data_IF_873246974331
#
_entry.id   IF_873246974331
#
_cell.length_a   1.000
_cell.length_b   1.000
_cell.length_c   1.000
_cell.angle_alpha   90.00
_cell.angle_beta   90.00
_cell.angle_gamma   90.00
#
_symmetry.space_group_name_H-M   'P 1'
#
loop_
_entity.id
_entity.type
_entity.pdbx_description
1 polymer ?
#
# COMPACT_ATOMS: atom_id res chain seq x y z
N UNK A 1 7.27 19.46 -20.74
CA UNK A 1 7.31 18.20 -19.91
C UNK A 1 5.88 17.08 -20.82
N UNK A 2 6.60 17.44 -22.47
CA UNK A 2 5.38 16.94 -23.33
C UNK A 2 5.27 15.44 -23.55
N UNK A 3 5.85 14.35 -22.73
CA UNK A 3 5.39 12.91 -22.94
C UNK A 3 4.41 13.05 -21.87
N UNK A 4 3.34 12.32 -22.76
CA UNK A 4 1.85 11.98 -21.72
C UNK A 4 2.74 11.30 -20.57
N UNK A 5 2.78 10.83 -19.43
CA UNK A 5 3.12 9.99 -18.43
C UNK A 5 1.77 8.78 -18.72
N UNK A 6 2.27 7.81 -19.26
CA UNK A 6 1.22 6.60 -19.23
C UNK A 6 0.40 6.29 -18.14
N UNK A 7 -0.93 5.87 -18.02
CA UNK A 7 -1.84 5.78 -16.59
C UNK A 7 -1.01 4.11 -16.44
N UNK A 8 -0.90 4.16 -15.28
CA UNK A 8 -0.66 2.27 -14.82
C UNK A 8 -2.31 1.65 -14.96
N UNK A 9 -2.27 0.43 -15.85
CA UNK A 9 -3.46 0.14 -16.50
C UNK A 9 -3.51 -1.53 -15.68
N UNK A 10 -4.90 -1.29 -14.65
CA UNK A 10 -5.19 -2.28 -13.72
C UNK A 10 -6.39 -3.10 -14.63
N UNK A 11 -6.30 -2.79 -15.89
CA UNK A 11 -7.75 -3.28 -16.38
C UNK A 11 -8.09 -4.65 -16.85
N UNK A 12 -6.72 -5.50 -16.91
CA UNK A 12 -6.18 -7.20 -16.46
C UNK A 12 -6.65 -7.67 -15.82
N UNK A 13 -6.87 -6.70 -14.49
CA UNK A 13 -7.28 -7.52 -13.19
C UNK A 13 -8.78 -7.93 -13.10
N UNK A 14 -9.02 -9.03 -12.48
CA UNK A 14 -10.34 -9.32 -12.08
C UNK A 14 -10.99 -8.08 -11.25
N UNK A 15 -12.27 -7.99 -11.60
CA UNK A 15 -13.15 -6.65 -10.63
C UNK A 15 -13.02 -6.88 -8.87
N UNK A 16 -13.11 -8.57 -8.74
CA UNK A 16 -13.34 -8.27 -6.92
C UNK A 16 -11.43 -8.21 -6.65
N UNK A 17 -10.55 -8.31 -6.96
CA UNK A 17 -9.19 -7.42 -6.63
C UNK A 17 -8.88 -6.33 -6.41
N UNK A 18 -9.28 -6.24 -7.46
CA UNK A 18 -9.36 -4.29 -7.95
C UNK A 18 -9.96 -3.54 -6.42
N UNK A 19 -11.44 -4.48 -6.22
CA UNK A 19 -12.01 -3.87 -5.00
C UNK A 19 -11.52 -4.23 -3.69
N UNK A 20 -11.06 -5.59 -3.46
CA UNK A 20 -10.26 -5.53 -2.59
C UNK A 20 -8.86 -5.08 -2.20
N UNK A 21 -8.27 -4.74 -3.17
CA UNK A 21 -6.95 -3.64 -3.12
C UNK A 21 -7.51 -1.94 -2.63
N UNK A 22 -8.63 -1.58 -3.20
CA UNK A 22 -8.90 -0.60 -2.57
C UNK A 22 -9.42 -0.25 -1.23
N UNK A 23 -9.84 -1.04 -0.96
CA UNK A 23 -10.94 -1.26 0.49
C UNK A 23 -9.32 -1.63 1.28
N UNK A 24 -8.21 -2.73 0.97
CA UNK A 24 -7.23 -2.76 2.26
C UNK A 24 -6.05 -1.42 1.97
N UNK A 25 -6.08 -0.75 0.99
CA UNK A 25 -6.06 0.99 0.92
C UNK A 25 -6.75 1.88 1.78
N UNK A 26 -7.88 1.53 1.74
CA UNK A 26 -8.93 2.96 2.30
C UNK A 26 -8.66 2.13 4.17
N UNK A 27 -8.56 0.82 4.46
CA UNK A 27 -8.21 0.35 5.42
C UNK A 27 -7.40 0.47 6.38
N UNK A 28 -5.91 1.02 5.15
CA UNK A 28 -4.79 1.28 6.38
C UNK A 28 -4.90 3.17 6.37
N UNK A 29 -5.61 3.31 5.23
CA UNK A 29 -5.90 4.95 5.35
C UNK A 29 -6.78 5.07 6.93
N UNK A 30 -7.62 4.68 7.36
CA UNK A 30 -8.81 4.64 8.50
C UNK A 30 -7.57 4.46 9.82
N UNK A 31 -6.26 3.03 9.62
CA UNK A 31 -5.70 3.18 10.62
C UNK A 31 -4.80 4.34 10.62
N UNK A 32 -4.63 5.12 9.82
CA UNK A 32 -3.32 6.25 9.98
C UNK A 32 -4.19 7.27 10.12
N UNK A 33 -5.27 7.63 9.82
CA UNK A 33 -6.57 8.38 10.41
C UNK A 33 -6.78 8.12 11.94
N UNK A 34 -6.68 7.06 12.68
CA UNK A 34 -6.91 6.43 13.97
C UNK A 34 -5.15 6.96 14.98
N UNK A 35 -4.48 6.62 14.33
CA UNK A 35 -3.18 7.13 14.80
C UNK A 35 -2.95 8.64 15.04
N UNK A 36 -3.56 9.35 14.80
CA UNK A 36 -3.18 10.87 14.55
C UNK A 36 -3.42 11.12 16.01
N UNK A 37 -4.63 10.50 16.58
CA UNK A 37 -4.98 11.03 18.22
C UNK A 37 -3.96 10.26 19.09
N UNK A 38 -3.14 9.25 18.50
CA UNK A 38 -1.92 8.44 19.72
C UNK A 38 -2.48 6.99 18.82
N UNK A 39 -1.28 5.97 19.25
CA UNK A 39 -1.37 4.73 18.94
C UNK A 39 -2.20 3.68 19.69
N UNK A 40 -2.37 4.59 20.73
CA UNK A 40 -2.91 2.51 22.02
C UNK A 40 -3.77 1.73 21.72
N UNK A 41 -4.51 2.46 20.40
CA UNK A 41 -5.29 1.27 19.92
C UNK A 41 -4.82 0.38 18.87
N UNK A 42 -3.81 0.69 18.32
CA UNK A 42 -3.09 0.41 17.29
C UNK A 42 -1.96 -1.09 17.26
N UNK A 43 -2.39 -2.49 16.59
CA UNK A 43 -1.28 -3.50 16.82
C UNK A 43 -0.10 -3.16 16.65
N UNK A 44 0.91 -3.35 17.71
CA UNK A 44 1.96 -2.87 17.45
C UNK A 44 3.42 -3.46 16.32
N UNK A 45 2.68 -4.68 15.76
CA UNK A 45 3.28 -5.55 14.80
C UNK A 45 2.69 -4.84 13.41
N UNK A 46 1.78 -3.85 13.49
CA UNK A 46 1.49 -3.18 12.40
C UNK A 46 2.45 -1.96 12.03
N UNK A 47 3.60 -2.07 13.02
CA UNK A 47 4.20 -0.49 12.90
C UNK A 47 5.57 -0.98 11.90
N UNK A 48 5.73 -2.45 11.05
CA UNK A 48 6.72 -2.66 10.84
C UNK A 48 7.51 -3.94 11.34
N UNK A 49 8.64 -4.01 10.71
CA UNK A 49 9.77 -5.13 11.18
C UNK A 49 10.08 -4.48 12.38
N UNK A 50 10.01 -3.28 12.67
CA UNK A 50 10.91 -2.85 13.92
C UNK A 50 9.01 -2.43 14.91
N UNK A 51 9.47 -3.39 15.42
CA UNK A 51 8.41 -3.27 17.23
C UNK A 51 8.52 -2.27 17.96
N UNK A 52 9.50 -1.05 17.58
CA UNK A 52 9.49 -0.07 18.36
C UNK A 52 8.56 1.22 17.67
N UNK A 53 7.43 1.33 18.20
CA UNK A 53 6.21 2.08 18.11
C UNK A 53 7.05 3.70 18.26
N UNK A 54 7.66 4.39 18.18
CA UNK A 54 8.00 5.77 17.38
C UNK A 54 6.94 6.30 16.54
N UNK A 55 6.98 5.56 14.96
CA UNK A 55 6.24 6.05 14.40
C UNK A 55 4.82 5.02 13.97
N UNK A 56 3.70 4.83 13.72
CA UNK A 56 2.63 4.24 13.05
C UNK A 56 2.85 3.52 11.98
N UNK A 57 2.19 3.21 11.39
CA UNK A 57 2.61 2.00 9.76
C UNK A 57 2.78 3.21 8.77
N UNK A 58 3.83 3.73 8.82
CA UNK A 58 4.29 4.79 7.99
C UNK A 58 4.52 4.40 6.58
N UNK A 59 5.21 3.45 6.55
CA UNK A 59 5.79 2.51 5.00
C UNK A 59 4.47 2.14 4.76
N UNK A 60 3.93 2.09 3.61
CA UNK A 60 3.19 0.85 2.69
C UNK A 60 3.26 -0.30 2.52
N UNK A 61 4.96 0.02 2.31
CA UNK A 61 5.23 -1.66 2.00
C UNK A 61 5.67 -2.26 3.27
N UNK A 62 5.94 -2.03 4.58
CA UNK A 62 5.99 -2.44 5.97
C UNK A 62 4.78 -2.83 6.24
N UNK A 63 3.49 -2.19 6.32
CA UNK A 63 1.98 -2.63 6.48
C UNK A 63 2.20 -3.89 5.45
N UNK A 64 2.38 -3.48 4.37
CA UNK A 64 1.15 -4.96 3.80
C UNK A 64 2.41 -5.61 3.98
N UNK A 65 3.89 -5.96 3.95
CA UNK A 65 4.48 -6.70 4.55
C UNK A 65 4.14 -7.96 6.10
N UNK A 66 3.43 -6.88 6.92
CA UNK A 66 3.00 -7.21 8.36
C UNK A 66 1.93 -7.76 8.14
N UNK A 67 1.07 -7.79 7.06
CA UNK A 67 -0.38 -8.75 6.58
C UNK A 67 -0.34 -9.47 5.61
N UNK A 68 0.30 -8.98 4.49
CA UNK A 68 0.11 -9.93 3.33
C UNK A 68 1.52 -11.28 3.30
N UNK A 69 1.44 -12.41 3.10
CA UNK A 69 2.13 -13.53 3.52
C UNK A 69 3.04 -13.47 1.91
N UNK A 70 4.34 -13.56 2.24
CA UNK A 70 5.19 -14.37 1.07
C UNK A 70 6.13 -13.02 0.11
N UNK A 71 5.57 -11.56 0.61
CA UNK A 71 5.68 -11.01 -0.29
C UNK A 71 7.71 -11.10 -0.04
N UNK A 72 8.45 -11.12 -1.64
CA UNK A 72 9.54 -11.26 -1.61
C UNK A 72 10.56 -10.63 -0.96
N UNK A 73 11.48 -10.71 0.10
CA UNK A 73 12.87 -9.99 0.58
C UNK A 73 13.66 -9.61 -0.58
N UNK A 74 14.03 -9.93 -1.92
CA UNK A 74 15.30 -9.35 -2.44
C UNK A 74 14.32 -8.64 -3.28
N UNK A 75 15.08 -7.61 -3.61
CA UNK A 75 15.02 -6.95 -4.77
C UNK A 75 15.72 -7.15 -5.82
N UNK A 76 15.60 -8.09 -6.90
CA UNK A 76 16.02 -8.35 -8.09
C UNK A 76 15.61 -7.05 -8.55
N UNK A 77 16.60 -6.56 -9.82
CA UNK A 77 16.80 -5.45 -10.12
C UNK A 77 15.45 -4.96 -10.95
N UNK A 78 14.60 -4.23 -10.65
CA UNK A 78 13.19 -3.93 -11.24
C UNK A 78 13.55 -2.63 -12.23
N UNK A 79 13.07 -2.88 -13.24
CA UNK A 79 13.08 -1.70 -14.28
C UNK A 79 12.41 -0.84 -13.85
N UNK A 80 12.59 0.46 -13.64
CA UNK A 80 12.14 2.10 -13.08
C UNK A 80 11.14 2.35 -14.34
N UNK A 81 9.77 2.78 -14.40
CA UNK A 81 9.08 3.39 -15.50
C UNK A 81 8.53 4.27 -14.32
N UNK A 82 8.33 5.69 -15.33
CA UNK A 82 7.58 6.92 -15.06
C UNK A 82 6.15 6.61 -15.31
N UNK A 83 5.32 6.58 -14.33
CA UNK A 83 3.60 6.82 -14.49
C UNK A 83 2.89 7.46 -14.04
N UNK A 84 1.62 7.87 -14.26
CA UNK A 84 0.35 7.74 -13.53
C UNK A 84 -0.17 7.11 -12.83
N UNK A 85 -0.15 7.30 -11.55
CA UNK A 85 -0.68 5.91 -10.21
C UNK A 85 -2.12 6.24 -9.64
N UNK A 86 -2.51 5.31 -10.07
CA UNK A 86 -4.17 5.54 -9.73
C UNK A 86 -3.87 5.78 -7.76
N UNK A 87 -4.44 7.03 -7.42
CA UNK A 87 -4.61 7.22 -5.73
C UNK A 87 -5.20 5.97 -5.15
N UNK A 88 -6.28 5.57 -5.67
CA UNK A 88 -7.16 4.59 -4.78
C UNK A 88 -6.73 3.38 -4.50
N UNK A 89 -5.35 3.21 -5.42
CA UNK A 89 -5.04 1.65 -5.38
C UNK A 89 -3.44 1.95 -4.36
N UNK A 90 -3.10 3.28 -3.99
CA UNK A 90 -2.07 3.68 -3.71
C UNK A 90 -2.13 3.47 -2.40
N UNK A 91 -1.14 3.01 -1.55
CA UNK A 91 -1.14 2.93 0.17
C UNK A 91 -1.13 4.49 0.59
N UNK A 92 -1.24 5.08 1.42
CA UNK A 92 -0.62 6.66 1.91
C UNK A 92 0.17 6.39 2.97
N UNK A 93 0.25 7.67 3.93
CA UNK A 93 1.16 7.75 5.54
C UNK A 93 0.56 9.52 5.53
N UNK A 94 -0.11 9.20 6.67
CA UNK A 94 -0.40 10.61 7.32
C UNK A 94 0.37 10.67 8.36
N UNK A 95 1.43 11.38 8.63
CA UNK A 95 2.46 12.04 9.27
C UNK A 95 2.97 13.60 9.27
N UNK A 96 3.39 13.70 8.23
CA UNK A 96 3.63 15.12 7.31
C UNK A 96 2.67 16.10 6.77
N UNK A 97 1.97 15.25 5.71
CA UNK A 97 1.15 16.47 5.26
C UNK A 97 -0.84 15.70 5.39
N UNK A 98 -0.96 15.72 6.74
CA UNK A 98 -2.25 16.19 7.13
C UNK A 98 -3.48 16.75 6.05
N UNK A 99 -4.71 15.80 5.33
CA UNK A 99 -5.57 16.34 4.32
C UNK A 99 -6.30 17.46 4.54
N UNK A 100 -6.54 17.49 6.21
CA UNK A 100 -7.13 18.91 6.65
C UNK A 100 -6.28 19.93 7.76
N UNK A 101 -4.73 19.88 7.45
CA UNK A 101 -3.86 21.14 8.18
C UNK A 101 -3.26 22.17 7.37
N UNK A 102 -3.40 21.44 5.87
CA UNK A 102 -2.63 22.52 4.84
C UNK A 102 -3.29 23.43 4.06
N UNK A 103 -4.96 23.66 4.30
CA UNK A 103 -6.00 23.69 3.48
C UNK A 103 -6.18 25.58 3.17
N UNK A 104 -5.20 26.16 3.05
CA UNK A 104 -5.23 27.57 2.49
C UNK A 104 -4.79 27.18 0.91
N UNK A 105 -5.65 28.16 0.31
CA UNK A 105 -6.00 27.74 -1.48
C UNK A 105 -4.15 27.66 -2.01
N UNK A 106 -3.53 28.77 -1.28
CA UNK A 106 -2.03 29.08 -1.59
C UNK A 106 -1.07 27.83 -1.34
N UNK A 107 -1.14 27.11 -0.38
CA UNK A 107 -0.46 25.56 0.11
C UNK A 107 -1.01 24.60 -0.78
N UNK A 108 -2.43 24.42 -1.28
CA UNK A 108 -2.94 23.23 -2.10
C UNK A 108 -2.02 23.55 -3.26
N UNK A 109 -2.31 24.60 -3.73
CA UNK A 109 -1.50 25.09 -5.04
C UNK A 109 0.13 24.69 -5.36
N UNK A 110 0.72 25.35 -3.87
CA UNK A 110 2.38 24.72 -3.77
C UNK A 110 2.42 23.54 -3.69
N UNK A 111 2.13 22.21 -3.09
CA UNK A 111 1.91 21.38 -3.49
C UNK A 111 1.46 20.50 -4.40
N UNK A 112 0.21 20.63 -5.16
CA UNK A 112 -0.09 20.86 -6.09
C UNK A 112 0.97 20.58 -7.60
N UNK A 113 1.60 21.67 -7.38
CA UNK A 113 2.81 22.36 -8.48
C UNK A 113 4.10 21.16 -8.41
N UNK A 114 4.28 20.87 -6.70
CA UNK A 114 5.18 20.51 -6.56
C UNK A 114 5.15 18.76 -6.79
N UNK A 115 4.02 18.01 -6.34
CA UNK A 115 3.98 16.85 -7.11
C UNK A 115 3.65 16.84 -8.76
N UNK A 116 3.37 17.88 -8.76
CA UNK A 116 3.53 17.23 -10.90
C UNK A 116 4.84 18.42 -10.98
N UNK A 117 5.71 18.55 -10.62
CA UNK A 117 7.22 19.29 -11.21
C UNK A 117 7.40 17.63 -11.17
N UNK A 118 8.96 18.04 -12.41
CA UNK A 118 9.88 16.86 -12.87
C UNK A 118 10.34 16.87 -11.50
N UNK A 119 11.12 17.82 -10.70
CA UNK A 119 11.50 16.86 -9.01
C UNK A 119 10.34 16.17 -8.46
N UNK A 120 8.80 16.64 -8.36
CA UNK A 120 8.03 15.90 -7.93
C UNK A 120 8.21 14.54 -8.06
N UNK A 121 8.03 14.33 -9.45
CA UNK A 121 7.94 12.77 -10.03
C UNK A 121 9.29 12.09 -9.71
N UNK A 122 10.56 12.88 -10.10
CA UNK A 122 12.24 12.07 -9.68
C UNK A 122 12.29 12.03 -8.04
N UNK A 123 11.42 12.45 -7.29
CA UNK A 123 11.30 12.24 -6.01
C UNK A 123 10.42 11.23 -5.00
N UNK A 124 9.69 10.48 -6.21
CA UNK A 124 8.53 9.84 -5.34
C UNK A 124 9.02 8.39 -6.44
N UNK A 125 8.95 7.22 -5.31
CA UNK A 125 8.90 5.98 -5.79
C UNK A 125 8.09 4.93 -4.98
N UNK A 126 7.36 3.97 -5.72
CA UNK A 126 6.90 3.20 -5.51
C UNK A 126 6.88 2.41 -5.98
N UNK A 127 6.50 1.21 -4.94
CA UNK A 127 6.33 -0.83 -5.57
C UNK A 127 5.08 -0.75 -5.89
N UNK A 128 5.10 -1.35 -7.25
CA UNK A 128 3.96 -2.09 -7.46
C UNK A 128 3.78 -3.39 -7.71
N UNK A 129 2.88 -3.93 -7.27
CA UNK A 129 2.55 -5.27 -7.41
C UNK A 129 1.40 -6.12 -8.09
N UNK A 130 1.55 -5.73 -9.53
CA UNK A 130 0.58 -5.95 -10.53
C UNK A 130 -0.45 -6.93 -10.18
N UNK A 131 -0.16 -7.88 -9.72
CA UNK A 131 -1.35 -9.13 -9.62
C UNK A 131 -2.38 -9.06 -8.34
N UNK A 132 -1.89 -8.04 -7.33
CA UNK A 132 -2.90 -7.60 -6.35
C UNK A 132 -3.14 -5.80 -7.21
N UNK A 133 -2.98 -5.60 -7.96
CA UNK A 133 -3.62 -4.25 -8.06
C UNK A 133 -3.06 -2.93 -6.79
N UNK A 134 -2.08 -3.26 -6.59
CA UNK A 134 -1.14 -2.23 -5.11
C UNK A 134 -0.43 -1.42 -5.22
N UNK A 135 0.25 0.08 -5.04
CA UNK A 135 1.18 0.55 -4.85
C UNK A 135 1.57 0.74 -3.63
N UNK A 136 2.91 0.78 -3.31
CA UNK A 136 3.54 0.66 -1.99
C UNK A 136 4.33 1.48 -1.72
N UNK A 137 4.31 2.96 -1.48
CA UNK A 137 4.87 3.84 -1.84
C UNK A 137 6.64 3.26 -0.65
N UNK A 138 7.64 3.97 -1.25
CA UNK A 138 8.67 3.77 -0.25
C UNK A 138 9.21 5.75 0.23
N UNK A 139 9.18 6.17 -1.32
CA UNK A 139 9.30 8.03 -0.99
C UNK A 139 8.00 8.53 -1.80
N UNK A 140 7.61 9.56 -0.82
CA UNK A 140 6.01 10.02 -1.66
C UNK A 140 4.55 9.77 -1.01
N UNK A 141 4.81 9.08 -0.16
CA UNK A 141 3.58 8.39 1.01
C UNK A 141 2.86 9.24 1.36
N UNK A 142 3.27 10.73 1.89
CA UNK A 142 2.64 11.82 2.46
C UNK A 142 1.73 12.57 1.02
N UNK A 143 1.91 12.32 -0.03
CA UNK A 143 1.09 13.25 -1.25
C UNK A 143 -0.15 11.97 -1.74
N UNK A 144 0.22 10.88 -1.30
CA UNK A 144 -1.19 9.66 -1.43
C UNK A 144 -2.20 10.37 -1.15
N UNK A 145 -2.44 10.93 0.81
CA UNK A 145 -3.44 11.12 1.18
C UNK A 145 -3.82 12.85 0.83
N UNK A 146 -2.75 13.67 0.59
CA UNK A 146 -3.41 14.85 0.04
C UNK A 146 -4.18 14.62 -1.10
N UNK A 147 -3.52 13.70 -1.81
CA UNK A 147 -4.24 13.65 -3.51
C UNK A 147 -5.46 12.96 -3.28
N UNK A 148 -6.01 12.41 -1.99
CA UNK A 148 -7.26 11.35 -1.89
C UNK A 148 -7.94 12.65 -1.33
N UNK A 149 -7.83 13.29 -0.63
CA UNK A 149 -8.18 14.17 -0.07
C UNK A 149 -9.00 15.52 -1.03
N UNK A 150 -7.88 15.72 -1.93
CA UNK A 150 -8.01 16.84 -2.72
C UNK A 150 -8.82 16.38 -4.23
N UNK A 151 -9.57 14.76 -4.78
CA UNK A 151 -10.05 13.95 -5.66
C UNK A 151 -8.48 14.05 -6.51
N UNK A 152 -7.32 14.18 -6.70
CA UNK A 152 -6.94 13.62 -7.09
C UNK A 152 -6.90 12.53 -7.53
N UNK A 153 -6.25 11.70 -8.82
CA UNK A 153 -7.03 10.95 -9.24
C UNK A 153 -5.79 9.86 -9.36
N UNK A 154 -5.11 10.52 -9.91
CA UNK A 154 -3.38 9.97 -10.05
C UNK A 154 -2.08 10.91 -9.68
N UNK A 155 -1.08 10.39 -9.52
CA UNK A 155 -0.13 10.80 -9.05
C UNK A 155 0.90 10.57 -9.91
N UNK A 156 2.17 11.18 -10.49
CA UNK A 156 3.43 10.77 -11.04
C UNK A 156 4.00 10.24 -10.32
N UNK A 157 4.48 9.19 -10.24
CA UNK A 157 5.59 8.66 -9.59
C UNK A 157 6.84 7.88 -10.64
N UNK A 158 8.08 7.61 -9.95
CA UNK A 158 8.86 6.50 -10.56
C UNK A 158 8.23 4.87 -9.61
N UNK A 159 7.86 3.94 -10.41
CA UNK A 159 7.56 2.95 -10.81
C UNK A 159 8.35 1.58 -10.46
N UNK A 160 8.45 0.71 -9.79
CA UNK A 160 9.25 -0.82 -9.31
C UNK A 160 8.20 -1.64 -9.24
N UNK A 161 8.16 -2.44 -10.16
CA UNK A 161 7.34 -3.62 -10.93
C UNK A 161 8.19 -4.86 -10.03
N UNK A 162 7.02 -5.20 -8.75
CA UNK A 162 7.22 -6.55 -8.36
C UNK A 162 6.54 -7.46 -8.23
N UNK A 163 6.53 -8.85 -8.84
CA UNK A 163 5.71 -9.84 -8.69
C UNK A 163 5.47 -10.71 -7.07
N UNK A 164 4.26 -10.88 -7.45
CA UNK A 164 3.64 -11.68 -5.77
C UNK A 164 3.45 -12.90 -6.61
N UNK A 165 3.72 -13.91 -5.62
CA UNK A 165 3.39 -15.55 -5.72
C UNK A 165 2.15 -15.50 -6.72
N UNK A 166 1.68 -16.71 -7.23
CA UNK A 166 0.83 -16.70 -7.88
C UNK A 166 -0.66 -17.40 -7.11
N UNK A 167 -1.75 -17.14 -7.32
CA UNK A 167 -2.65 -17.75 -6.01
C UNK A 167 -2.44 -18.93 -6.11
N UNK A 168 -2.64 -19.99 -7.18
CA UNK A 168 -2.55 -21.35 -6.58
C UNK A 168 -0.98 -22.22 -5.91
N UNK A 169 -0.50 -20.98 -5.86
CA UNK A 169 0.99 -21.18 -5.15
C UNK A 169 0.65 -21.35 -3.65
N UNK A 170 -0.52 -20.47 -3.12
CA UNK A 170 -0.70 -20.43 -2.04
C UNK A 170 -2.24 -20.87 -1.69
N UNK A 171 -1.22 -21.69 -0.07
CA UNK A 171 -3.04 -22.34 -0.07
C UNK A 171 -3.10 -21.81 1.54
N UNK A 172 -4.18 -21.30 2.01
CA UNK A 172 -4.68 -21.22 3.61
C UNK A 172 -5.45 -21.73 4.26
N UNK A 173 -4.70 -21.97 5.34
CA UNK A 173 -5.49 -22.86 6.27
C UNK A 173 -6.02 -22.04 7.70
N UNK A 174 -6.82 -22.60 7.77
CA UNK A 174 -7.47 -21.52 9.48
C UNK A 174 -7.81 -22.45 10.12
N UNK A 175 -7.78 -22.58 11.59
CA UNK A 175 -7.38 -23.51 12.24
C UNK A 175 -8.11 -22.97 13.90
N UNK A 176 -9.28 -24.05 14.24
CA UNK A 176 -9.58 -22.96 15.44
C UNK A 176 -8.66 -23.20 17.02
N UNK A 177 -8.74 -22.48 17.24
CA UNK A 177 -7.54 -22.48 18.91
C UNK A 177 -7.92 -21.87 20.01
N UNK A 178 -7.95 -22.42 21.30
CA UNK A 178 -8.47 -21.73 22.64
C UNK A 178 -8.50 -20.67 22.83
N UNK A 179 -7.78 -19.90 21.73
CA UNK A 179 -7.56 -18.34 21.71
C UNK A 179 -8.07 -17.47 20.97
N UNK A 180 -9.30 -18.25 19.89
CA UNK A 180 -9.53 -17.84 18.44
C UNK A 180 -9.07 -18.53 17.36
N UNK A 181 -8.96 -17.91 16.35
CA UNK A 181 -8.70 -18.52 15.09
C UNK A 181 -7.20 -18.22 14.70
N UNK A 182 -6.16 -19.26 14.37
CA UNK A 182 -4.60 -19.14 13.87
C UNK A 182 -4.76 -19.54 12.05
N UNK A 183 -4.42 -18.03 11.47
CA UNK A 183 -4.81 -18.62 10.19
C UNK A 183 -3.01 -18.53 9.39
N UNK A 184 -2.51 -19.63 8.91
CA UNK A 184 -1.13 -19.80 8.40
C UNK A 184 -1.70 -19.96 6.58
N UNK A 185 -0.65 -19.36 5.90
CA UNK A 185 -0.45 -19.63 4.65
C UNK A 185 0.87 -20.40 4.43
N UNK A 186 0.55 -20.83 3.26
CA UNK A 186 1.43 -21.93 2.77
C UNK A 186 1.86 -21.69 1.69
N UNK A 187 3.28 -21.47 1.10
CA UNK A 187 3.22 -21.31 -0.14
C UNK A 187 4.37 -22.44 -0.87
N UNK A 188 3.53 -22.53 -1.95
CA UNK A 188 4.53 -24.30 -2.71
C UNK A 188 4.46 -25.35 -1.86
N UNK A 189 4.17 -25.54 -1.12
CA UNK A 189 3.83 -26.68 -0.04
C UNK A 189 5.05 -26.53 0.99
N UNK A 190 5.66 -25.82 1.20
CA UNK A 190 7.06 -25.51 1.65
C UNK A 190 7.58 -24.69 2.24
N UNK A 191 6.86 -23.15 2.11
CA UNK A 191 7.45 -22.22 3.13
C UNK A 191 5.74 -21.52 3.83
N UNK A 192 6.17 -21.95 5.01
CA UNK A 192 5.22 -21.14 6.13
C UNK A 192 5.22 -20.14 6.38
N UNK A 193 4.05 -19.04 6.78
CA UNK A 193 4.22 -17.85 7.27
C UNK A 193 2.50 -17.83 7.66
N UNK A 194 2.88 -17.14 9.25
CA UNK A 194 1.11 -16.71 10.07
C UNK A 194 0.98 -15.50 9.32
N UNK A 195 -0.49 -15.41 9.28
CA UNK A 195 -1.71 -14.32 8.71
C UNK A 195 -1.79 -13.47 10.51
N UNK A 196 -1.08 -12.92 10.95
CA UNK A 196 -0.97 -12.15 12.17
C UNK A 196 -2.57 -11.38 12.21
N UNK A 197 -2.34 -10.34 11.13
CA UNK A 197 -3.75 -9.73 10.97
C UNK A 197 -5.02 -10.37 9.98
N UNK A 198 -5.24 -11.88 10.03
CA UNK A 198 -5.93 -12.39 8.82
C UNK A 198 -6.96 -11.35 8.43
N UNK A 199 -7.84 -10.85 9.40
CA UNK A 199 -8.78 -9.98 9.25
C UNK A 199 -8.88 -9.09 7.79
N UNK A 200 -7.73 -8.56 7.99
CA UNK A 200 -7.24 -7.47 7.20
C UNK A 200 -6.43 -8.19 5.99
N UNK A 201 -6.11 -8.92 5.62
CA UNK A 201 -5.28 -10.23 4.64
C UNK A 201 -6.36 -10.75 3.74
N UNK A 202 -7.40 -11.62 4.43
CA UNK A 202 -8.29 -12.39 3.75
C UNK A 202 -9.17 -11.80 2.64
N UNK A 203 -9.67 -10.71 2.86
CA UNK A 203 -10.46 -9.91 2.48
C UNK A 203 -9.74 -10.15 0.66
N UNK A 204 -8.39 -9.50 0.58
CA UNK A 204 -7.60 -9.60 -0.59
C UNK A 204 -7.11 -10.89 -1.32
N UNK A 205 -6.58 -11.79 -0.05
CA UNK A 205 -6.27 -13.37 -0.09
C UNK A 205 -7.30 -14.06 -1.20
N UNK A 206 -8.47 -13.98 -0.47
CA UNK A 206 -9.38 -15.01 -0.76
C UNK A 206 -9.85 -14.09 -2.36
N UNK A 207 -10.09 -12.70 -2.83
CA UNK A 207 -10.05 -12.17 -3.95
C UNK A 207 -9.20 -12.37 -4.70
N UNK A 208 -8.12 -12.44 -4.79
CA UNK A 208 -7.18 -13.00 -5.57
C UNK A 208 -6.80 -14.61 -5.85
N UNK A 209 -7.04 -15.73 -5.33
CA UNK A 209 -7.38 -16.82 -5.39
C UNK A 209 -7.43 -17.33 -4.54
#
# INVERSE_FOLDING_TARGET
>A
MDEKLKHADLSSLPEQVRVAARELVDLKFRIDMAARGGTSGIPLDLHGRMTGGEWGPHCGLEFFCSIIPFFPARFETCSVTEMLVPTLHTFGCNWRWWPDRYCSDKDEHYIRRHIFSDYGLKSTSYTFIPQLGLFCPSEGKNRVNFCRHHGIEYIPAQVYSHDYPEANRISVYVQDTAGGLDVWAVLDNRYVQKVTHYAFALPLLCAYG
#
